data_IF_438522340682
#
_entry.id   IF_438522340682
#
_cell.length_a   1.000
_cell.length_b   1.000
_cell.length_c   1.000
_cell.angle_alpha   90.00
_cell.angle_beta   90.00
_cell.angle_gamma   90.00
#
_symmetry.space_group_name_H-M   'P 1'
#
loop_
_entity.id
_entity.type
_entity.pdbx_description
1 polymer ?
#
# COMPACT_ATOMS: atom_id res chain seq x y z
N UNK A 1 11.24 7.11 17.36
CA UNK A 1 10.43 7.97 16.66
C UNK A 1 9.35 7.39 15.46
N UNK A 2 8.53 8.45 15.17
CA UNK A 2 7.41 8.20 14.63
C UNK A 2 7.33 8.21 12.88
N UNK A 3 6.85 7.26 12.32
CA UNK A 3 6.42 7.49 11.08
C UNK A 3 5.25 8.01 10.63
N UNK A 4 4.93 8.41 11.89
CA UNK A 4 3.69 8.44 11.37
C UNK A 4 2.87 10.06 10.45
N UNK A 5 1.79 9.44 9.86
CA UNK A 5 1.49 10.68 8.69
C UNK A 5 1.39 11.97 9.47
N UNK A 6 0.92 12.96 8.90
CA UNK A 6 0.91 14.47 9.60
C UNK A 6 -0.99 14.55 9.99
N UNK A 7 -1.71 13.54 10.10
CA UNK A 7 -2.63 13.54 10.56
C UNK A 7 -2.60 13.39 11.96
N UNK A 8 -1.64 13.15 12.53
CA UNK A 8 -1.34 12.57 13.90
C UNK A 8 -1.55 11.50 14.57
N UNK A 9 -2.15 9.96 14.09
CA UNK A 9 -3.25 9.24 14.05
C UNK A 9 -2.15 8.40 14.03
N UNK A 10 -1.15 7.36 14.97
CA UNK A 10 -0.56 6.22 14.45
C UNK A 10 -0.63 5.23 13.30
N UNK A 11 0.48 4.79 13.02
CA UNK A 11 0.31 4.10 11.42
C UNK A 11 0.25 2.57 12.05
N UNK A 12 -1.03 1.82 11.79
CA UNK A 12 -1.55 0.91 11.68
C UNK A 12 -0.36 -0.14 11.75
N UNK A 13 -0.58 -1.16 12.26
CA UNK A 13 0.27 -2.58 12.09
C UNK A 13 -0.01 -3.29 11.01
N UNK A 14 0.21 -3.03 10.03
CA UNK A 14 0.18 -3.64 8.97
C UNK A 14 0.69 -5.17 8.20
N UNK A 15 0.34 -6.48 7.77
CA UNK A 15 1.18 -7.06 7.60
C UNK A 15 1.69 -6.75 5.99
N UNK A 16 2.77 -7.51 5.83
CA UNK A 16 3.25 -7.28 4.52
C UNK A 16 3.64 -8.15 4.21
N UNK A 17 3.17 -8.53 2.69
CA UNK A 17 3.51 -10.06 1.76
C UNK A 17 4.50 -9.44 0.99
N UNK A 18 5.47 -9.82 0.47
CA UNK A 18 6.52 -10.26 -0.82
C UNK A 18 5.67 -10.45 -2.02
N UNK A 19 5.42 -9.67 -3.26
CA UNK A 19 5.19 -9.70 -3.98
C UNK A 19 6.24 -10.24 -5.31
N UNK A 20 5.86 -10.88 -6.21
CA UNK A 20 6.79 -10.77 -7.84
C UNK A 20 6.33 -9.62 -8.21
N UNK A 21 7.15 -8.72 -8.76
CA UNK A 21 7.29 -7.52 -9.20
C UNK A 21 8.38 -6.80 -9.84
N UNK A 22 8.09 -6.14 -10.70
CA UNK A 22 9.47 -5.18 -11.17
C UNK A 22 9.66 -3.83 -10.59
N UNK A 23 8.43 -3.15 -9.98
CA UNK A 23 8.97 -2.59 -8.95
C UNK A 23 8.28 -2.28 -7.20
N UNK A 24 7.34 -3.18 -7.27
CA UNK A 24 6.65 -3.28 -6.08
C UNK A 24 7.51 -4.65 -5.17
N UNK A 25 7.83 -4.45 -4.00
CA UNK A 25 8.30 -5.07 -3.22
C UNK A 25 7.24 -6.13 -2.06
N UNK A 26 6.34 -5.19 -1.35
CA UNK A 26 5.22 -5.99 -0.59
C UNK A 26 4.06 -5.25 -0.77
N UNK A 27 2.81 -5.95 -0.36
CA UNK A 27 1.84 -4.91 -0.39
C UNK A 27 1.04 -5.60 0.88
N UNK A 28 0.25 -5.07 1.90
CA UNK A 28 -0.41 -5.29 2.86
C UNK A 28 -1.98 -4.65 2.72
N UNK A 29 -2.59 -5.06 3.93
CA UNK A 29 -4.14 -4.18 3.72
C UNK A 29 -4.38 -4.46 5.54
N UNK A 30 -4.90 -3.14 5.78
CA UNK A 30 -5.73 -3.23 6.95
C UNK A 30 -6.75 -3.11 7.21
N UNK A 31 -7.89 -4.09 7.33
CA UNK A 31 -9.27 -3.94 7.18
C UNK A 31 -10.06 -3.15 7.69
N UNK A 32 -9.62 -2.77 8.84
CA UNK A 32 -10.42 -2.14 9.98
C UNK A 32 -10.79 -0.37 9.33
N UNK A 33 -9.26 0.25 9.13
CA UNK A 33 -9.33 1.39 8.41
C UNK A 33 -8.94 1.33 6.87
N UNK A 34 -9.32 0.23 6.25
CA UNK A 34 -8.99 0.25 4.92
C UNK A 34 -8.18 1.08 4.14
N UNK A 35 -6.80 0.11 4.90
CA UNK A 35 -5.47 0.70 4.26
C UNK A 35 -4.80 0.16 3.84
N UNK A 36 -4.43 0.39 2.28
CA UNK A 36 -3.73 -0.61 1.42
C UNK A 36 -2.47 0.31 1.48
N UNK A 37 -1.13 -1.02 2.04
CA UNK A 37 -0.02 0.07 2.12
C UNK A 37 0.80 -1.00 0.99
N UNK A 38 1.67 0.02 0.52
CA UNK A 38 2.51 -0.30 -0.69
C UNK A 38 4.23 -0.04 -0.47
N UNK A 39 4.72 -1.47 -0.52
CA UNK A 39 6.42 -0.69 -0.30
C UNK A 39 6.92 -1.05 -2.03
N UNK A 40 7.70 -0.06 -2.48
CA UNK A 40 8.26 -0.02 -3.85
C UNK A 40 9.82 -0.70 -3.41
N UNK A 41 10.22 -1.03 -4.96
CA UNK A 41 11.82 -1.84 -4.31
C UNK A 41 12.75 -0.69 -4.49
N UNK A 42 12.69 0.48 -5.14
CA UNK A 42 13.50 1.13 -4.66
C UNK A 42 13.74 2.42 -3.66
N UNK A 43 12.26 2.67 -3.20
CA UNK A 43 12.57 3.27 -2.46
C UNK A 43 12.36 3.20 -0.56
N UNK A 44 12.43 3.65 0.27
CA UNK A 44 12.48 2.79 1.10
C UNK A 44 11.42 3.81 1.73
N UNK A 45 10.46 4.09 1.48
CA UNK A 45 8.83 4.38 1.72
C UNK A 45 8.08 3.22 1.38
N UNK A 46 6.61 3.42 2.25
CA UNK A 46 5.69 2.77 2.57
C UNK A 46 4.70 4.05 1.19
N UNK A 47 3.53 3.83 0.63
CA UNK A 47 2.78 4.34 0.19
C UNK A 47 1.50 3.99 1.09
N UNK A 48 0.51 4.88 2.07
CA UNK A 48 -0.66 3.74 2.30
C UNK A 48 -1.58 4.86 1.79
N UNK A 49 -2.53 3.80 0.89
CA UNK A 49 -3.59 4.66 0.14
C UNK A 49 -4.75 4.24 1.01
N UNK A 50 -6.02 5.14 1.26
CA UNK A 50 -6.58 5.24 2.63
C UNK A 50 -8.64 5.07 1.87
N UNK A 51 -9.06 4.62 2.61
CA UNK A 51 -10.38 4.00 2.11
C UNK A 51 -10.34 2.81 0.89
N UNK A 52 -10.26 2.42 0.85
CA UNK A 52 -9.48 1.49 -0.25
C UNK A 52 -10.10 0.03 0.06
N UNK A 53 -11.22 -0.45 -0.24
CA UNK A 53 -12.22 -1.64 -0.17
C UNK A 53 -11.28 -2.73 0.13
N UNK A 54 -11.66 -3.73 0.61
CA UNK A 54 -10.45 -4.76 0.42
C UNK A 54 -10.51 -5.71 -0.99
N UNK A 55 -11.66 -5.60 -1.63
CA UNK A 55 -11.41 -5.84 -2.90
C UNK A 55 -10.22 -5.77 -4.03
N UNK A 56 -9.60 -4.52 -3.29
CA UNK A 56 -8.56 -4.03 -4.37
C UNK A 56 -7.21 -4.85 -4.06
N UNK A 57 -6.76 -5.00 -2.80
CA UNK A 57 -6.25 -5.63 -2.15
C UNK A 57 -6.36 -7.06 -2.44
N UNK A 58 -7.67 -7.89 -2.48
CA UNK A 58 -7.62 -9.48 -3.01
C UNK A 58 -7.31 -8.91 -4.44
N UNK A 59 -7.55 -8.49 -5.47
CA UNK A 59 -7.51 -8.62 -7.01
C UNK A 59 -6.07 -8.52 -7.05
N UNK A 60 -5.36 -6.90 -6.50
CA UNK A 60 -3.97 -7.25 -6.50
C UNK A 60 -3.10 -8.01 -6.26
N UNK A 61 -3.68 -9.01 -5.03
CA UNK A 61 -2.66 -9.99 -4.64
C UNK A 61 -3.05 -11.34 -5.93
N UNK A 62 -3.79 -11.20 -6.65
CA UNK A 62 -4.29 -12.44 -8.08
C UNK A 62 -4.13 -11.89 -9.18
N UNK A 63 -3.65 -10.34 -8.84
CA UNK A 63 -2.95 -9.72 -10.45
C UNK A 63 -1.78 -10.44 -10.82
N UNK A 64 -2.00 -10.89 -12.60
CA UNK A 64 -0.33 -11.46 -12.44
C UNK A 64 0.70 -10.54 -12.81
N UNK A 65 0.74 -9.22 -12.58
CA UNK A 65 1.09 -8.01 -12.51
C UNK A 65 1.08 -7.05 -11.69
N UNK A 66 1.59 -6.74 -10.60
CA UNK A 66 1.11 -6.03 -9.35
C UNK A 66 1.78 -4.82 -9.79
N UNK A 67 2.51 -3.96 -10.24
CA UNK A 67 2.62 -2.99 -10.96
C UNK A 67 1.73 -2.44 -11.71
N UNK A 68 1.25 -3.33 -12.69
CA UNK A 68 -0.09 -2.76 -13.78
C UNK A 68 -1.61 -2.37 -13.21
N UNK A 69 -1.78 -3.44 -11.94
CA UNK A 69 -2.03 -3.18 -11.14
C UNK A 69 -2.88 -2.15 -10.46
N UNK A 70 -1.32 -1.55 -9.92
CA UNK A 70 -1.22 -0.78 -9.00
C UNK A 70 -1.33 0.62 -10.03
N UNK A 71 -0.80 0.99 -11.41
CA UNK A 71 -1.09 2.30 -12.13
C UNK A 71 -2.23 1.98 -12.61
N UNK A 72 -2.99 1.02 -13.34
CA UNK A 72 -4.59 1.11 -13.56
C UNK A 72 -5.44 1.32 -12.68
N UNK A 73 -5.74 0.69 -11.31
CA UNK A 73 -6.12 0.32 -10.55
C UNK A 73 -6.54 1.65 -8.87
N UNK A 74 -4.82 1.37 -8.42
CA UNK A 74 -4.95 2.20 -7.33
C UNK A 74 -4.25 3.54 -7.60
N UNK A 75 -3.62 3.79 -8.37
CA UNK A 75 -2.84 5.40 -8.47
C UNK A 75 -4.15 6.33 -8.90
N UNK A 76 -3.79 7.29 -8.43
CA UNK A 76 -4.98 8.03 -8.37
C UNK A 76 -6.13 7.87 -8.33
N UNK A 77 -6.37 6.68 -7.29
CA UNK A 77 -8.55 6.48 -7.22
C UNK A 77 -8.33 6.80 -5.68
N UNK A 78 -7.37 6.81 -5.36
CA UNK A 78 -7.15 7.20 -3.59
C UNK A 78 -6.26 8.12 -2.76
N UNK A 79 -6.52 8.17 -2.13
CA UNK A 79 -5.91 9.54 -1.27
C UNK A 79 -4.82 8.63 -0.81
N UNK A 80 -3.61 9.57 -0.32
CA UNK A 80 -2.03 8.32 0.01
C UNK A 80 -1.51 9.49 0.89
N UNK A 81 -0.79 8.91 1.51
CA UNK A 81 0.51 9.39 2.27
C UNK A 81 1.92 8.42 1.76
N UNK A 82 2.69 9.30 2.04
CA UNK A 82 3.89 8.65 1.92
C UNK A 82 4.90 8.61 3.10
N UNK A 83 5.05 7.47 3.42
CA UNK A 83 5.70 6.99 5.14
C UNK A 83 7.25 6.75 4.78
N UNK A 84 8.23 7.42 5.28
CA UNK A 84 9.45 7.29 5.01
C UNK A 84 9.92 6.79 6.43
N UNK A 85 10.72 5.65 5.58
CA UNK A 85 10.91 4.72 7.45
C UNK A 85 12.49 4.81 7.81
#
# INVERSE_FOLDING_TARGET
>A
MSNYPKSGKPIPQISMFEVESANIEAVGYHPETMTLRIKFKSQNIYYDYFKAPSGFFIEMMKSESKGRFFSTQIKGQFKFEKIEL
#
